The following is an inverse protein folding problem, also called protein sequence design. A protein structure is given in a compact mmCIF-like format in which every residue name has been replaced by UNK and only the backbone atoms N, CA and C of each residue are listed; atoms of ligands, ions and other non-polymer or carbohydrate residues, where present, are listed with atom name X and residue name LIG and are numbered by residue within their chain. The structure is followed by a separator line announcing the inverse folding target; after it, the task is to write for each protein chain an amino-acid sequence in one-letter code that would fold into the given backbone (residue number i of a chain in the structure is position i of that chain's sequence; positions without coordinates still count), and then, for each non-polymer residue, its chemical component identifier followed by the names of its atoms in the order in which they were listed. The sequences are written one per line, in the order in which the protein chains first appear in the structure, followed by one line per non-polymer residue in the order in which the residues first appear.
data_IF_946415371104
#
_entry.id   IF_946415371104
#
_cell.length_a   1.000
_cell.length_b   1.000
_cell.length_c   1.000
_cell.angle_alpha   90.00
_cell.angle_beta   90.00
_cell.angle_gamma   90.00
#
_symmetry.space_group_name_H-M   'P 1'
#
loop_
_entity.id
_entity.type
_entity.pdbx_description
1 polymer ?
#
# COMPACT_ATOMS: atom_id res chain seq x y z
N UNK A 1 5.26 -22.96 -14.12
CA UNK A 1 5.98 -21.57 -14.16
C UNK A 1 7.04 -20.95 -12.72
N UNK A 2 8.19 -19.67 -12.82
CA UNK A 2 8.93 -19.44 -11.98
C UNK A 2 8.06 -18.47 -10.97
N UNK A 3 8.16 -18.44 -9.84
CA UNK A 3 7.41 -18.35 -8.25
C UNK A 3 8.48 -18.10 -7.82
N UNK A 4 8.50 -17.06 -6.62
CA UNK A 4 9.04 -16.83 -5.35
C UNK A 4 8.24 -17.73 -4.26
N UNK A 5 8.65 -18.43 -3.61
CA UNK A 5 7.76 -19.53 -3.23
C UNK A 5 8.59 -19.14 -1.39
N UNK A 6 7.67 -19.77 -0.23
CA UNK A 6 8.53 -19.86 1.06
C UNK A 6 7.64 -20.94 1.91
N UNK A 7 8.65 -22.24 2.40
CA UNK A 7 7.73 -23.17 2.76
C UNK A 7 8.13 -23.40 4.54
N UNK A 8 8.60 -22.40 4.98
CA UNK A 8 8.70 -22.07 6.33
C UNK A 8 8.48 -20.35 6.37
N UNK A 9 8.03 -20.14 7.76
CA UNK A 9 8.38 -18.68 8.10
C UNK A 9 9.50 -18.40 9.02
N UNK A 10 10.13 -17.46 8.20
CA UNK A 10 11.49 -16.97 8.57
C UNK A 10 12.16 -15.68 7.77
N UNK A 11 13.44 -14.98 7.78
CA UNK A 11 13.65 -14.28 7.41
C UNK A 11 13.80 -14.19 6.10
N UNK A 12 14.52 -13.06 4.90
CA UNK A 12 14.05 -13.21 3.81
C UNK A 12 14.71 -14.48 3.22
N UNK A 13 15.85 -14.70 3.91
CA UNK A 13 16.76 -15.71 3.01
C UNK A 13 15.76 -17.44 2.88
N UNK A 14 14.36 -17.32 3.84
CA UNK A 14 13.62 -18.36 3.34
C UNK A 14 12.84 -18.29 1.97
N UNK A 15 12.99 -17.45 0.97
CA UNK A 15 12.28 -16.84 0.17
C UNK A 15 12.98 -17.53 -0.96
N UNK A 16 12.26 -18.35 -2.47
CA UNK A 16 13.35 -19.19 -3.06
C UNK A 16 12.83 -18.97 -4.28
N UNK A 17 13.38 -18.67 -6.08
CA UNK A 17 12.92 -19.00 -7.08
C UNK A 17 12.81 -20.46 -7.06
N UNK A 18 11.43 -20.98 -7.64
CA UNK A 18 11.18 -22.33 -7.84
C UNK A 18 10.24 -22.54 -8.85
N UNK A 19 10.29 -23.96 -9.35
CA UNK A 19 9.62 -24.00 -10.72
C UNK A 19 8.21 -24.48 -9.61
N UNK A 20 6.84 -24.18 -10.06
CA UNK A 20 5.48 -24.57 -9.81
C UNK A 20 4.31 -24.70 -10.84
N UNK A 21 3.42 -25.21 -10.42
CA UNK A 21 2.52 -25.50 -11.15
C UNK A 21 1.77 -24.16 -11.40
N UNK A 22 1.40 -23.67 -12.71
CA UNK A 22 0.67 -22.63 -13.43
C UNK A 22 -0.81 -22.96 -12.50
N UNK A 23 -1.29 -21.68 -12.11
CA UNK A 23 -2.75 -21.82 -11.75
C UNK A 23 -3.38 -21.96 -12.75
N UNK A 24 -4.46 -22.08 -12.08
CA UNK A 24 -5.70 -21.96 -12.93
C UNK A 24 -7.05 -21.30 -12.53
N UNK A 25 -7.51 -20.48 -13.68
CA UNK A 25 -8.71 -19.42 -12.88
C UNK A 25 -10.11 -20.11 -13.05
N UNK A 26 -10.36 -19.79 -11.61
CA UNK A 26 -11.62 -20.25 -10.97
C UNK A 26 -13.02 -19.22 -11.93
N UNK A 27 -13.86 -19.78 -11.35
CA UNK A 27 -15.03 -18.88 -11.57
C UNK A 27 -14.87 -17.43 -11.30
N UNK A 28 -15.39 -16.66 -12.26
CA UNK A 28 -15.70 -15.35 -11.48
C UNK A 28 -14.06 -14.41 -11.50
N UNK A 29 -12.68 -15.26 -11.81
CA UNK A 29 -11.39 -14.87 -11.87
C UNK A 29 -10.44 -15.12 -12.78
N UNK A 30 -9.74 -14.15 -12.97
CA UNK A 30 -8.69 -14.37 -14.29
C UNK A 30 -6.96 -14.67 -13.79
N UNK A 31 -6.80 -15.47 -15.10
CA UNK A 31 -5.20 -15.28 -14.90
C UNK A 31 -4.37 -14.47 -15.17
N UNK A 32 -3.61 -13.99 -14.51
CA UNK A 32 -2.69 -12.49 -15.48
C UNK A 32 -1.28 -13.13 -15.74
N UNK A 33 -0.74 -13.13 -16.51
CA UNK A 33 0.54 -12.82 -16.95
C UNK A 33 1.08 -11.77 -16.40
N UNK A 34 1.90 -11.94 -15.25
CA UNK A 34 2.33 -11.09 -14.64
C UNK A 34 2.70 -9.79 -15.34
N UNK A 35 3.10 -8.46 -14.94
CA UNK A 35 4.23 -7.46 -15.80
C UNK A 35 4.62 -6.89 -13.96
N UNK A 36 4.42 -6.68 -13.52
CA UNK A 36 4.68 -5.91 -12.18
C UNK A 36 3.91 -6.50 -10.97
N UNK A 37 4.50 -6.90 -9.62
CA UNK A 37 3.99 -7.28 -8.53
C UNK A 37 4.33 -5.93 -7.39
N UNK A 38 3.18 -5.53 -6.55
CA UNK A 38 3.54 -4.61 -5.48
C UNK A 38 3.87 -5.11 -4.09
N UNK A 39 5.26 -4.45 -3.90
CA UNK A 39 5.62 -5.04 -2.22
C UNK A 39 5.25 -4.25 -1.11
N UNK A 40 4.75 -4.92 -0.21
CA UNK A 40 3.85 -4.03 1.11
C UNK A 40 4.45 -4.72 2.46
N UNK A 41 4.56 -3.86 3.20
CA UNK A 41 4.94 -4.18 4.57
C UNK A 41 4.49 -5.61 5.08
N UNK A 42 2.94 -6.09 5.11
CA UNK A 42 2.53 -7.25 4.83
C UNK A 42 3.14 -8.34 4.58
N UNK A 43 3.57 -8.26 3.52
CA UNK A 43 4.09 -9.54 2.11
C UNK A 43 5.59 -10.23 3.77
N UNK A 44 6.18 -9.09 4.02
CA UNK A 44 7.26 -9.93 4.98
C UNK A 44 6.85 -10.55 6.50
N UNK A 45 6.01 -9.30 6.94
CA UNK A 45 4.72 -9.86 8.33
C UNK A 45 4.34 -11.12 8.12
N UNK A 46 3.62 -11.61 7.29
CA UNK A 46 3.18 -12.53 6.68
C UNK A 46 4.58 -13.72 6.54
N UNK A 47 5.15 -13.52 5.63
CA UNK A 47 6.39 -14.46 5.40
C UNK A 47 7.20 -14.59 7.44
N UNK A 48 7.49 -13.40 8.04
CA UNK A 48 7.63 -13.99 9.18
C UNK A 48 6.89 -14.35 10.10
N UNK A 49 5.82 -14.89 10.26
CA UNK A 49 4.85 -15.46 10.53
C UNK A 49 4.08 -14.77 11.59
N UNK A 50 4.07 -12.96 11.62
CA UNK A 50 3.38 -11.82 12.81
C UNK A 50 2.40 -11.91 12.32
N UNK A 51 1.69 -12.55 11.57
CA UNK A 51 0.22 -12.09 11.23
C UNK A 51 -0.37 -13.72 11.61
N UNK A 52 -0.24 -14.63 12.38
CA UNK A 52 -0.46 -15.51 12.84
C UNK A 52 -2.21 -15.01 13.27
N UNK A 53 -3.34 -15.81 13.00
CA UNK A 53 -4.90 -15.60 13.23
C UNK A 53 -5.36 -14.70 12.90
N UNK A 54 -4.66 -13.70 11.83
CA UNK A 54 -5.29 -12.86 10.57
C UNK A 54 -5.18 -13.30 9.48
N UNK A 55 -3.78 -13.13 9.21
CA UNK A 55 -3.56 -14.04 7.69
C UNK A 55 -2.66 -14.96 7.67
N UNK A 56 -3.15 -16.23 7.83
CA UNK A 56 -2.20 -17.36 7.73
C UNK A 56 -2.11 -18.04 6.24
N UNK A 57 -1.13 -18.10 5.97
CA UNK A 57 -0.65 -18.70 4.38
C UNK A 57 -0.76 -20.63 4.70
N UNK A 58 -1.24 -20.93 3.63
CA UNK A 58 -1.01 -22.52 3.11
C UNK A 58 0.40 -22.53 2.57
N UNK A 59 1.39 -23.18 3.65
CA UNK A 59 2.65 -23.29 3.56
C UNK A 59 2.76 -24.89 2.10
N UNK A 60 3.23 -24.64 1.17
CA UNK A 60 4.40 -23.57 0.59
C UNK A 60 3.32 -22.95 0.39
N UNK A 61 3.93 -21.69 -0.01
CA UNK A 61 2.93 -19.87 -0.40
C UNK A 61 3.91 -19.28 -1.09
N UNK A 62 3.38 -18.73 -2.02
CA UNK A 62 3.97 -17.74 -2.86
C UNK A 62 3.14 -16.35 -2.15
N UNK A 63 4.09 -15.35 -1.97
CA UNK A 63 3.88 -13.79 -1.53
C UNK A 63 3.06 -12.92 -2.40
N UNK A 64 2.74 -11.56 -2.54
CA UNK A 64 2.56 -10.28 -3.27
C UNK A 64 1.03 -10.46 -3.20
N UNK A 65 0.53 -9.39 -2.58
CA UNK A 65 -1.05 -8.94 -2.72
C UNK A 65 -1.08 -8.56 -3.60
N UNK A 66 -0.32 -8.04 -4.60
CA UNK A 66 -1.14 -6.85 -5.57
C UNK A 66 -0.31 -7.09 -7.16
N UNK A 67 -1.25 -7.11 -8.02
CA UNK A 67 -0.77 -7.80 -9.53
C UNK A 67 -1.16 -6.76 -10.60
N UNK A 68 -0.25 -6.44 -11.19
CA UNK A 68 -0.40 -5.84 -12.88
C UNK A 68 0.12 -6.97 -13.67
N UNK A 69 -0.65 -6.84 -14.62
CA UNK A 69 -0.78 -7.89 -16.10
C UNK A 69 -1.40 -7.61 -16.97
N UNK A 70 -1.21 -8.38 -17.90
CA UNK A 70 -2.31 -9.40 -18.76
C UNK A 70 -3.18 -10.21 -19.17
N UNK A 71 -4.27 -10.55 -18.95
CA UNK A 71 -5.50 -11.53 -18.54
C UNK A 71 -4.65 -12.42 -20.06
N UNK A 72 -4.63 -13.86 -19.54
CA UNK A 72 -4.41 -14.87 -20.30
C UNK A 72 -5.20 -15.87 -20.46
N UNK A 73 -5.92 -16.23 -19.42
CA UNK A 73 -6.73 -17.06 -19.01
C UNK A 73 -8.33 -16.44 -18.12
N UNK A 74 -9.48 -16.55 -18.50
CA UNK A 74 -10.58 -16.20 -18.31
C UNK A 74 -11.44 -17.27 -17.55
N UNK A 75 -11.85 -17.43 -16.21
CA UNK A 75 -12.72 -18.14 -15.89
C UNK A 75 -14.52 -17.98 -15.98
N UNK A 76 -14.88 -19.25 -15.81
CA UNK A 76 -16.34 -18.30 -16.38
C UNK A 76 -16.92 -17.25 -15.72
N UNK A 77 -17.97 -16.74 -16.25
CA UNK A 77 -18.35 -15.59 -15.76
C UNK A 77 -17.29 -14.22 -15.05
N UNK A 78 -16.27 -14.48 -16.06
CA UNK A 78 -15.10 -13.04 -15.40
C UNK A 78 -15.82 -11.91 -15.84
N UNK A 79 -15.34 -11.16 -15.60
CA UNK A 79 -15.87 -9.51 -16.00
C UNK A 79 -14.71 -9.08 -17.44
N UNK A 80 -13.53 -9.59 -17.63
CA UNK A 80 -12.27 -9.56 -18.23
C UNK A 80 -12.40 -10.78 -19.44
N UNK A 81 -11.02 -10.17 -20.10
CA UNK A 81 -11.00 -10.96 -21.18
C UNK A 81 -9.91 -11.26 -21.37
N UNK A 82 -8.94 -12.27 -22.23
CA UNK A 82 -7.94 -12.22 -22.62
C UNK A 82 -7.70 -11.56 -23.25
N UNK A 83 -6.13 -10.68 -22.89
CA UNK A 83 -5.59 -9.57 -23.59
C UNK A 83 -6.13 -8.32 -22.63
N UNK A 84 -6.99 -8.49 -22.23
CA UNK A 84 -6.89 -7.34 -21.22
C UNK A 84 -6.02 -6.78 -20.36
N UNK A 85 -5.62 -5.51 -20.07
CA UNK A 85 -4.35 -4.85 -19.18
C UNK A 85 -5.54 -5.04 -17.93
N UNK A 86 -5.44 -5.09 -16.99
CA UNK A 86 -5.42 -5.72 -15.55
C UNK A 86 -4.55 -4.80 -14.54
N UNK A 87 -5.35 -4.66 -13.47
CA UNK A 87 -4.44 -4.45 -11.79
C UNK A 87 -5.17 -4.53 -10.84
N UNK A 88 -4.59 -5.05 -9.64
CA UNK A 88 -5.88 -5.71 -8.23
C UNK A 88 -5.41 -6.34 -7.00
N UNK A 89 -5.62 -6.71 -7.35
CA UNK A 89 -5.34 -7.53 -5.77
C UNK A 89 -5.10 -9.55 -6.24
N UNK A 90 -3.94 -9.92 -6.01
CA UNK A 90 -4.09 -11.38 -5.75
C UNK A 90 -4.42 -12.06 -4.71
N UNK A 91 -4.87 -13.12 -5.60
CA UNK A 91 -5.84 -14.38 -4.55
C UNK A 91 -4.93 -15.40 -4.37
N UNK A 92 -3.94 -15.63 -4.55
CA UNK A 92 -2.62 -16.76 -4.50
C UNK A 92 -1.21 -16.11 -4.38
N UNK A 93 -1.08 -15.13 -4.37
CA UNK A 93 0.58 -14.60 -4.57
C UNK A 93 0.79 -13.94 -5.69
N UNK A 94 1.57 -12.95 -6.04
CA UNK A 94 1.68 -12.20 -6.92
C UNK A 94 3.20 -12.53 -7.39
N UNK A 95 4.07 -12.94 -6.58
CA UNK A 95 5.73 -13.10 -7.36
C UNK A 95 6.08 -14.09 -7.95
N UNK A 96 5.57 -14.10 -9.12
CA UNK A 96 5.53 -15.17 -10.10
C UNK A 96 4.90 -14.85 -11.42
N UNK A 97 5.69 -15.63 -12.26
CA UNK A 97 5.04 -15.45 -13.72
C UNK A 97 3.87 -15.15 -14.02
N UNK A 98 2.93 -16.30 -13.29
CA UNK A 98 1.07 -16.18 -13.88
C UNK A 98 0.60 -15.60 -12.06
N UNK A 99 -0.35 -15.05 -11.93
CA UNK A 99 -1.26 -15.03 -10.45
C UNK A 99 -2.89 -15.02 -10.93
N UNK A 100 -3.59 -15.69 -9.96
CA UNK A 100 -4.82 -15.20 -10.21
C UNK A 100 -5.48 -14.17 -9.43
N UNK A 101 -6.20 -13.43 -9.97
CA UNK A 101 -7.08 -12.25 -9.36
C UNK A 101 -8.30 -12.47 -9.53
N UNK A 102 -9.93 -12.22 -8.64
CA UNK A 102 -10.84 -12.06 -8.80
C UNK A 102 -11.25 -10.53 -8.88
N UNK A 103 -10.18 -9.53 -7.86
CA UNK A 103 -10.96 -8.38 -7.79
C UNK A 103 -9.85 -7.31 -8.58
N UNK A 104 -9.99 -6.79 -9.66
CA UNK A 104 -9.25 -6.37 -10.47
C UNK A 104 -10.06 -5.31 -11.50
N UNK A 105 -8.96 -4.31 -11.94
CA UNK A 105 -9.85 -3.02 -12.64
C UNK A 105 -8.99 -2.51 -13.75
N UNK A 106 -9.38 -2.21 -15.03
CA UNK A 106 -9.00 -2.12 -15.74
C UNK A 106 -7.24 -1.29 -16.11
N UNK A 107 -5.92 -1.13 -16.09
CA UNK A 107 -5.09 -0.58 -16.34
C UNK A 107 -5.20 0.61 -17.51
N UNK A 108 -5.56 1.78 -17.34
CA UNK A 108 -5.58 3.12 -17.62
C UNK A 108 -4.04 2.75 -19.30
N UNK A 109 -4.60 3.11 -20.71
CA UNK A 109 -3.34 3.51 -21.54
C UNK A 109 -2.56 4.53 -20.68
N UNK A 110 -1.28 4.18 -21.00
CA UNK A 110 0.45 5.17 -20.85
C UNK A 110 -0.06 5.24 -19.58
N UNK A 111 -0.47 4.61 -18.31
CA UNK A 111 0.48 3.98 -17.28
C UNK A 111 1.61 3.00 -17.00
N UNK A 112 2.27 3.17 -16.65
CA UNK A 112 3.48 2.25 -16.60
C UNK A 112 2.70 0.84 -15.71
N UNK A 113 3.51 -0.23 -15.72
CA UNK A 113 3.22 -1.57 -14.83
C UNK A 113 3.41 -1.61 -13.38
N UNK A 114 4.43 -0.81 -13.30
CA UNK A 114 5.16 -0.08 -12.07
C UNK A 114 4.09 0.85 -11.57
N UNK A 115 3.51 1.65 -11.76
CA UNK A 115 2.87 2.75 -11.24
C UNK A 115 1.55 2.13 -10.67
N UNK A 116 0.70 1.40 -12.11
CA UNK A 116 -0.53 0.95 -11.78
C UNK A 116 -0.74 -0.12 -10.70
N UNK A 117 0.52 -0.58 -10.45
CA UNK A 117 0.61 -2.01 -9.54
C UNK A 117 0.88 -1.21 -7.80
N UNK A 118 1.19 -0.04 -8.09
CA UNK A 118 1.24 1.15 -7.18
C UNK A 118 0.25 1.46 -6.32
N UNK A 119 -0.76 1.21 -6.93
CA UNK A 119 -1.94 1.66 -6.55
C UNK A 119 -2.94 0.94 -5.32
N UNK A 120 -3.44 -0.32 -5.97
CA UNK A 120 -4.20 -0.92 -4.86
C UNK A 120 -4.55 -1.00 -3.33
N UNK A 121 -3.58 -1.49 -3.05
CA UNK A 121 -3.13 -1.71 -1.59
C UNK A 121 -3.11 -0.08 -0.89
N UNK A 122 -2.32 0.84 -1.73
CA UNK A 122 -2.02 1.99 -1.04
C UNK A 122 -3.42 3.14 -0.95
N UNK A 123 -3.67 3.06 -1.90
CA UNK A 123 -4.92 3.91 -2.36
C UNK A 123 -6.18 3.25 -1.80
N UNK A 124 -6.98 1.99 -1.56
CA UNK A 124 -7.50 1.47 -0.68
C UNK A 124 -7.19 1.84 0.86
N UNK A 125 -6.10 1.60 1.31
CA UNK A 125 -5.64 2.34 2.33
C UNK A 125 -5.78 3.46 2.71
N UNK A 126 -5.19 4.45 1.85
CA UNK A 126 -5.26 5.89 2.24
C UNK A 126 -6.58 6.51 2.03
N UNK A 127 -7.48 6.00 1.24
CA UNK A 127 -9.35 6.25 1.01
C UNK A 127 -9.61 5.91 2.36
N UNK A 128 -9.59 4.32 2.73
CA UNK A 128 -10.39 4.03 3.88
C UNK A 128 -10.11 4.68 5.12
N UNK A 129 -8.92 4.95 5.28
CA UNK A 129 -8.54 5.63 6.51
C UNK A 129 -9.05 6.99 6.72
N UNK A 130 -8.93 7.78 5.44
CA UNK A 130 -9.48 9.57 5.70
C UNK A 130 -10.74 9.26 5.68
N UNK A 131 -11.66 8.31 4.89
CA UNK A 131 -13.52 8.13 5.44
C UNK A 131 -13.42 7.93 6.74
N UNK A 132 -12.63 6.72 7.50
CA UNK A 132 -12.48 6.35 9.16
C UNK A 132 -12.51 7.75 10.03
N UNK A 133 -11.62 8.52 9.86
CA UNK A 133 -11.09 9.66 9.82
C UNK A 133 -12.74 10.95 9.81
N UNK A 134 -13.31 10.90 9.08
CA UNK A 134 -14.43 11.66 8.54
C UNK A 134 -13.97 13.18 8.50
N UNK A 135 -12.35 13.44 8.24
CA UNK A 135 -12.27 14.64 7.57
C UNK A 135 -12.77 15.24 6.67
N UNK A 136 -12.76 16.92 7.45
CA UNK A 136 -13.47 17.73 6.06
C UNK A 136 -12.66 18.54 5.77
N UNK A 137 -12.88 19.02 4.39
CA UNK A 137 -12.42 20.94 3.76
C UNK A 137 -12.18 21.48 4.83
N UNK A 138 -10.84 21.96 4.72
CA UNK A 138 -10.49 23.11 5.52
C UNK A 138 -9.73 22.65 7.06
N UNK A 139 -9.93 21.34 7.37
CA UNK A 139 -8.95 20.71 8.61
C UNK A 139 -7.81 20.25 8.12
N UNK A 140 -7.28 20.19 9.69
CA UNK A 140 -6.00 19.90 9.49
C UNK A 140 -5.65 18.50 9.77
N UNK A 141 -5.23 17.96 8.63
CA UNK A 141 -4.34 16.03 9.06
C UNK A 141 -2.74 16.27 8.84
N UNK A 142 -2.62 14.98 10.12
CA UNK A 142 -0.96 14.84 10.42
C UNK A 142 -0.74 13.60 10.15
N UNK A 143 0.10 13.59 9.21
CA UNK A 143 0.27 12.52 8.27
C UNK A 143 1.59 11.41 8.25
N UNK A 144 1.82 10.75 9.71
CA UNK A 144 2.77 9.97 10.19
C UNK A 144 3.50 9.02 8.69
N UNK A 145 4.50 9.32 8.39
CA UNK A 145 5.59 8.48 7.55
C UNK A 145 4.74 9.08 5.57
N UNK A 146 4.61 10.19 5.43
CA UNK A 146 4.29 10.85 4.54
C UNK A 146 4.86 10.81 3.08
N UNK A 147 6.31 10.69 2.94
CA UNK A 147 6.90 10.00 1.94
C UNK A 147 6.75 8.34 1.45
N UNK A 148 6.22 7.30 2.39
CA UNK A 148 5.87 5.91 2.08
C UNK A 148 5.08 6.12 0.85
N UNK A 149 5.00 4.55 0.74
CA UNK A 149 3.75 4.10 -0.57
C UNK A 149 2.19 4.70 -0.01
N UNK A 150 1.65 4.54 0.94
CA UNK A 150 0.62 4.83 1.72
C UNK A 150 0.36 6.20 1.63
N UNK A 151 1.49 6.61 2.81
CA UNK A 151 1.34 8.21 3.08
C UNK A 151 1.73 9.00 1.69
N UNK A 152 2.23 8.77 1.01
CA UNK A 152 1.96 10.15 -0.53
C UNK A 152 0.72 9.91 -1.26
N UNK A 153 0.28 9.01 -0.88
CA UNK A 153 -1.52 9.02 -1.78
C UNK A 153 -1.94 9.17 -0.89
N UNK A 154 -2.30 8.99 0.32
CA UNK A 154 -2.79 9.73 1.43
C UNK A 154 -2.89 11.28 1.82
N UNK A 155 -1.30 11.62 1.22
CA UNK A 155 -1.28 13.22 0.93
C UNK A 155 -1.82 13.90 0.14
N UNK A 156 -1.56 13.18 -1.11
CA UNK A 156 -2.56 13.66 -2.29
C UNK A 156 -3.97 13.52 -2.28
N UNK A 157 -4.41 12.93 -1.70
CA UNK A 157 -5.93 12.69 -1.14
C UNK A 157 -6.37 13.52 -0.66
N UNK A 158 -5.85 13.79 0.39
CA UNK A 158 -6.11 14.67 1.78
C UNK A 158 -6.42 15.80 0.90
N UNK A 159 -4.99 16.52 0.31
CA UNK A 159 -5.21 17.66 -0.45
C UNK A 159 -6.09 17.57 -1.66
N UNK A 160 -6.51 16.51 -2.20
CA UNK A 160 -7.78 17.02 -3.19
C UNK A 160 -9.18 17.40 -2.58
N UNK A 161 -9.37 16.69 -1.29
CA UNK A 161 -10.69 16.44 -0.20
C UNK A 161 -10.11 18.33 0.19
N UNK A 162 -9.55 19.17 0.49
CA UNK A 162 -9.26 20.16 0.62
C UNK A 162 -8.85 20.82 1.74
N UNK A 163 -8.29 19.54 2.24
CA UNK A 163 -6.77 19.45 3.28
C UNK A 163 -6.09 20.46 3.77
N UNK A 164 -5.72 20.56 4.91
CA UNK A 164 -4.61 21.43 5.10
C UNK A 164 -3.49 20.12 5.29
N UNK A 165 -2.33 19.62 4.98
CA UNK A 165 -1.86 18.05 5.26
C UNK A 165 -0.27 18.64 5.91
N UNK A 166 0.03 18.19 6.84
CA UNK A 166 1.58 17.76 7.96
C UNK A 166 1.77 16.64 7.72
N UNK A 167 2.90 16.21 6.84
CA UNK A 167 3.32 14.87 7.04
C UNK A 167 4.35 14.65 7.23
N UNK A 168 4.93 14.28 8.06
CA UNK A 168 6.02 13.56 8.60
C UNK A 168 7.13 12.66 8.07
N UNK A 169 8.33 13.13 7.48
CA UNK A 169 9.44 12.43 6.95
C UNK A 169 10.98 12.78 7.31
N UNK A 170 11.79 11.43 7.00
CA UNK A 170 13.28 12.29 6.80
C UNK A 170 13.57 13.79 6.39
N UNK A 171 14.02 15.13 6.52
CA UNK A 171 14.74 16.11 5.83
C UNK A 171 14.80 15.49 4.38
N UNK A 172 15.55 14.36 4.12
CA UNK A 172 15.84 14.33 2.49
C UNK A 172 14.37 14.16 1.55
N UNK A 173 13.21 14.05 2.22
CA UNK A 173 12.14 13.68 1.81
C UNK A 173 11.36 14.80 1.86
N UNK A 174 11.24 16.13 2.41
CA UNK A 174 10.89 17.35 2.66
C UNK A 174 10.32 17.85 1.59
N UNK A 175 11.23 18.04 0.38
CA UNK A 175 10.76 18.70 -1.20
C UNK A 175 10.14 17.74 -1.65
N UNK A 176 9.86 16.89 -1.61
CA UNK A 176 9.07 15.35 -2.26
C UNK A 176 7.32 16.13 -1.41
N UNK A 177 7.78 15.80 -0.28
CA UNK A 177 6.28 15.95 0.34
C UNK A 177 5.81 17.75 0.38
N UNK A 178 6.64 18.86 0.03
CA UNK A 178 6.24 19.59 -0.80
C UNK A 178 5.57 19.63 -2.13
N UNK A 179 6.21 18.84 -2.79
CA UNK A 179 5.81 18.50 -4.50
C UNK A 179 4.47 18.38 -4.22
N UNK A 180 4.31 17.00 -2.85
CA UNK A 180 2.82 16.78 -3.10
C UNK A 180 1.71 18.11 -2.38
N UNK A 181 2.04 18.92 -1.85
CA UNK A 181 1.27 20.26 -1.49
C UNK A 181 0.91 19.95 0.37
N UNK A 182 2.08 18.96 0.74
CA UNK A 182 1.97 18.86 2.42
C UNK A 182 2.96 20.33 2.94
N UNK A 183 2.80 20.62 4.08
CA UNK A 183 3.70 21.32 4.80
C UNK A 183 4.86 19.82 5.82
N UNK A 184 5.93 20.00 5.49
CA UNK A 184 6.80 18.32 5.72
C UNK A 184 7.19 18.78 7.09
N UNK A 185 7.25 18.08 8.04
CA UNK A 185 8.12 18.43 9.50
C UNK A 185 8.50 16.76 9.65
N UNK A 186 10.25 17.54 10.40
CA UNK A 186 10.60 15.71 10.78
C UNK A 186 10.12 14.80 12.10
N UNK A 187 10.35 13.88 11.77
CA UNK A 187 9.75 12.66 13.24
C UNK A 187 10.55 12.89 14.20
N UNK A 188 10.47 11.96 15.36
CA UNK A 188 11.59 11.73 16.86
C UNK A 188 11.53 12.93 17.54
N UNK A 189 12.80 13.09 18.42
CA UNK A 189 12.46 14.06 19.15
C UNK A 189 12.08 15.51 18.81
N UNK A 190 11.23 16.14 19.33
CA UNK A 190 10.88 17.66 19.15
C UNK A 190 9.65 17.56 18.48
N UNK A 191 8.96 16.51 17.82
CA UNK A 191 8.09 16.72 17.13
C UNK A 191 6.87 17.18 17.15
N UNK A 192 6.51 17.17 18.43
CA UNK A 192 5.44 18.50 18.95
C UNK A 192 5.51 19.56 19.07
N UNK A 193 6.59 20.32 18.96
CA UNK A 193 6.89 21.34 18.67
C UNK A 193 7.07 21.99 17.26
N UNK A 194 7.36 20.71 16.53
CA UNK A 194 7.81 20.97 15.32
C UNK A 194 6.49 21.01 14.75
N UNK A 195 5.35 20.38 15.18
CA UNK A 195 3.76 20.27 14.94
C UNK A 195 3.42 21.73 14.87
N UNK A 196 3.45 21.95 16.18
CA UNK A 196 3.04 23.40 17.11
C UNK A 196 3.45 24.62 16.20
N UNK A 197 4.82 24.44 15.46
CA UNK A 197 5.16 25.81 14.98
C UNK A 197 4.51 25.75 13.79
N UNK A 198 3.94 24.94 12.59
CA UNK A 198 3.13 25.23 11.94
C UNK A 198 1.62 24.68 11.85
N UNK A 199 1.39 23.92 12.89
CA UNK A 199 -0.21 24.20 13.20
C UNK A 199 -0.46 24.84 14.70
N UNK A 200 -0.39 25.80 14.90
CA UNK A 200 -0.67 26.22 16.16
C UNK A 200 -1.87 26.42 17.16
N UNK A 201 -2.75 25.75 16.26
CA UNK A 201 -4.38 25.63 16.93
C UNK A 201 -4.69 24.20 16.61
N UNK A 202 -3.47 23.46 16.87
CA UNK A 202 -3.56 21.89 16.61
C UNK A 202 -3.84 21.14 15.34
N UNK A 203 -4.53 19.93 15.30
CA UNK A 203 -4.20 19.03 14.79
C UNK A 203 -5.66 18.24 14.60
N UNK A 204 -6.26 18.38 13.33
CA UNK A 204 -8.07 17.92 13.73
C UNK A 204 -8.05 16.21 13.63
N UNK A 205 -7.05 15.92 12.84
CA UNK A 205 -7.01 14.17 12.60
C UNK A 205 -5.52 13.88 12.35
N UNK A 206 -5.34 12.48 12.88
CA UNK A 206 -3.75 12.09 12.59
C UNK A 206 -4.00 10.26 12.01
N UNK A 207 -3.25 10.79 10.83
CA UNK A 207 -3.30 9.26 10.38
C UNK A 207 -1.61 8.57 10.08
N UNK A 208 -1.15 7.37 11.00
CA UNK A 208 -0.25 6.80 10.76
C UNK A 208 -0.05 5.80 10.49
N UNK A 209 1.06 6.02 9.27
CA UNK A 209 1.44 5.33 8.04
C UNK A 209 2.65 4.42 8.57
N UNK A 210 3.35 4.87 9.21
CA UNK A 210 4.93 4.71 9.84
C UNK A 210 5.37 3.16 11.03
N UNK A 211 4.41 3.55 11.84
CA UNK A 211 4.39 2.43 13.26
C UNK A 211 5.97 2.98 13.82
N UNK A 212 6.39 4.14 13.57
CA UNK A 212 7.63 4.22 14.16
C UNK A 212 7.69 5.38 15.84
N UNK A 213 6.78 5.17 16.51
CA UNK A 213 6.26 5.84 17.69
C UNK A 213 5.42 7.24 16.96
N UNK A 214 5.88 8.21 17.87
CA UNK A 214 4.98 9.82 17.39
C UNK A 214 3.44 9.67 17.89
N UNK A 215 2.79 8.18 18.36
CA UNK A 215 1.60 8.63 18.66
C UNK A 215 0.77 8.77 19.49
N UNK A 216 1.90 8.78 21.05
CA UNK A 216 1.38 9.58 22.21
C UNK A 216 1.86 11.45 21.63
N UNK A 217 2.19 11.55 20.91
CA UNK A 217 2.44 13.01 20.44
C UNK A 217 1.64 13.69 20.01
N UNK A 218 0.97 12.44 19.01
CA UNK A 218 -0.41 12.89 18.32
C UNK A 218 -1.76 12.55 19.13
N UNK A 219 -1.09 11.90 20.19
CA UNK A 219 -2.57 12.23 21.29
C UNK A 219 -2.88 13.42 22.04
N UNK A 220 -1.45 14.26 22.18
CA UNK A 220 -1.49 15.48 22.53
C UNK A 220 -1.55 16.49 21.45
N UNK A 221 -1.11 16.42 20.72
CA UNK A 221 -1.70 17.72 19.81
C UNK A 221 -3.16 17.68 19.30
N UNK A 222 -3.67 16.21 19.06
CA UNK A 222 -5.05 16.02 18.66
C UNK A 222 -6.09 16.54 20.35
N UNK A 223 -5.31 16.56 21.34
CA UNK A 223 -6.13 16.73 22.78
C UNK A 223 -7.01 15.40 23.13
N UNK A 224 -6.94 13.82 22.25
CA UNK A 224 -7.84 13.06 23.12
C UNK A 224 -7.03 11.67 21.45
N UNK A 225 -7.80 10.63 21.67
CA UNK A 225 -7.21 9.78 20.74
C UNK A 225 -8.77 9.58 19.76
N UNK A 226 -9.42 10.12 20.01
CA UNK A 226 -10.44 10.05 18.70
C UNK A 226 -9.58 10.86 17.58
N UNK A 227 -10.15 10.19 16.04
CA UNK A 227 -9.52 10.43 15.15
C UNK A 227 -7.97 10.57 14.75
N UNK A 228 -7.77 9.59 15.46
CA UNK A 228 -6.29 9.06 14.91
C UNK A 228 -6.27 7.68 14.39
N UNK A 229 -5.92 7.24 13.64
CA UNK A 229 -5.97 5.98 13.19
C UNK A 229 -4.53 5.96 12.63
N UNK A 230 -4.17 4.47 12.94
CA UNK A 230 -2.82 3.56 12.25
C UNK A 230 -3.12 2.66 11.21
N UNK A 231 -2.27 2.07 10.89
CA UNK A 231 -2.43 0.96 9.85
C UNK A 231 -0.81 0.14 10.38
N UNK A 232 -0.19 0.53 10.65
CA UNK A 232 1.16 0.32 11.09
C UNK A 232 1.39 -0.56 12.37
N UNK A 233 1.15 0.35 13.46
CA UNK A 233 1.19 -0.27 15.02
C UNK A 233 -0.15 -0.19 15.62
N UNK A 234 -0.41 -1.82 15.29
CA UNK A 234 -1.09 -3.18 16.56
C UNK A 234 -1.06 -2.48 18.37
N UNK A 235 -0.35 -2.33 18.49
CA UNK A 235 -0.22 -1.98 19.79
C UNK A 235 -0.92 -0.61 20.23
N UNK A 236 -1.39 0.36 19.06
CA UNK A 236 -1.78 1.03 19.66
C UNK A 236 -3.25 1.23 20.03
N UNK A 237 -3.99 -0.12 19.99
CA UNK A 237 -5.38 0.07 20.58
C UNK A 237 -5.04 -0.20 21.81
N UNK A 238 -4.36 -0.41 22.86
CA UNK A 238 -3.95 -0.06 24.31
C UNK A 238 -3.92 1.10 24.71
N UNK A 239 -3.48 2.25 23.66
CA UNK A 239 -3.75 3.01 24.34
C UNK A 239 -5.05 4.01 23.38
N UNK A 240 -6.26 3.20 23.48
CA UNK A 240 -7.08 3.49 22.61
C UNK A 240 -7.31 4.47 21.33
N UNK A 241 -6.17 3.94 20.35
CA UNK A 241 -6.32 4.43 19.02
C UNK A 241 -7.09 3.49 18.21
N UNK A 242 -7.52 3.41 17.53
CA UNK A 242 -8.36 2.94 16.24
C UNK A 242 -6.65 2.11 15.37
N UNK A 243 -6.98 0.76 15.30
CA UNK A 243 -5.95 0.28 14.20
C UNK A 243 -6.98 -0.37 13.26
N UNK A 244 -6.39 -0.07 11.79
CA UNK A 244 -7.21 -0.06 10.80
C UNK A 244 -6.11 -1.30 9.60
N UNK A 245 -6.80 -2.44 9.95
CA UNK A 245 -6.05 -3.37 9.05
C UNK A 245 -7.12 -4.06 7.88
N UNK A 246 -8.00 -3.39 7.86
CA UNK A 246 -9.07 -3.61 6.56
C UNK A 246 -10.38 -3.03 6.63
N UNK A 247 -11.29 -2.70 5.49
CA UNK A 247 -12.23 -1.49 5.46
C UNK A 247 -13.62 -2.91 4.86
N UNK A 248 -14.98 -2.22 5.36
CA UNK A 248 -16.52 -2.69 5.19
C UNK A 248 -16.58 -2.50 3.89
N UNK A 249 -15.73 -2.16 2.92
CA UNK A 249 -16.44 -1.83 1.55
C UNK A 249 -16.52 -3.12 0.84
N UNK A 250 -17.87 -2.89 0.09
CA UNK A 250 -17.54 -4.34 -1.08
C UNK A 250 -16.38 -4.82 -2.07
N UNK A 251 -16.70 -5.39 -2.77
CA UNK A 251 -15.49 -5.82 -3.53
C UNK A 251 -15.45 -4.71 -4.98
N UNK A 252 -17.05 -4.72 -5.32
CA UNK A 252 -17.34 -3.48 -6.43
C UNK A 252 -16.55 -2.34 -5.73
N UNK A 253 -17.05 -1.68 -4.93
CA UNK A 253 -17.03 -0.48 -4.16
C UNK A 253 -15.53 -0.46 -4.13
N UNK A 254 -14.82 -1.35 -3.84
CA UNK A 254 -13.26 -1.05 -4.05
C UNK A 254 -12.69 -1.40 -5.37
N UNK A 255 -13.07 -2.21 -6.41
CA UNK A 255 -12.72 -1.89 -7.65
C UNK A 255 -13.15 -0.77 -8.17
N UNK A 256 -14.54 -0.05 -8.07
CA UNK A 256 -14.70 1.46 -8.46
C UNK A 256 -13.43 2.50 -7.96
N UNK A 257 -13.31 2.35 -7.03
CA UNK A 257 -12.16 3.02 -6.23
C UNK A 257 -10.90 3.02 -6.79
N UNK A 258 -10.63 1.64 -7.27
CA UNK A 258 -9.43 1.55 -7.57
C UNK A 258 -9.51 2.03 -9.31
N UNK A 259 -10.29 1.51 -9.94
CA UNK A 259 -10.55 2.33 -11.58
C UNK A 259 -10.57 4.02 -11.54
N UNK A 260 -11.03 4.57 -10.23
CA UNK A 260 -10.69 6.17 -10.21
C UNK A 260 -9.63 6.53 -10.23
N UNK A 261 -8.98 5.79 -9.25
CA UNK A 261 -7.73 6.26 -8.78
C UNK A 261 -6.60 6.06 -10.00
N UNK A 262 -6.61 5.13 -10.70
CA UNK A 262 -5.56 4.66 -11.83
C UNK A 262 -6.01 5.64 -12.63
N UNK A 263 -7.45 5.84 -12.71
CA UNK A 263 -7.60 7.57 -13.79
C UNK A 263 -6.90 8.48 -13.34
N UNK A 264 -6.85 8.90 -12.52
CA UNK A 264 -6.40 10.09 -11.78
C UNK A 264 -4.87 9.78 -11.91
N UNK A 265 -4.03 8.92 -11.76
CA UNK A 265 -3.05 8.55 -12.08
C UNK A 265 -2.60 8.34 -13.93
N UNK A 266 -3.23 8.07 -14.60
CA UNK A 266 -3.05 8.78 -15.68
C UNK A 266 -3.32 10.21 -16.43
N UNK A 267 -4.48 10.63 -15.80
CA UNK A 267 -4.50 12.03 -16.09
C UNK A 267 -3.30 12.96 -14.65
N UNK A 268 -2.17 12.47 -14.04
CA UNK A 268 -1.55 13.13 -13.96
C UNK A 268 -2.04 13.61 -12.11
N UNK A 269 -3.16 13.61 -11.87
CA UNK A 269 -3.80 14.22 -10.30
C UNK A 269 -3.23 13.34 -9.22
N UNK A 270 -2.79 12.22 -9.56
CA UNK A 270 -2.22 10.91 -8.55
C UNK A 270 -0.86 10.93 -9.53
N UNK A 271 0.20 10.91 -8.20
CA UNK A 271 1.71 10.10 -8.29
C UNK A 271 1.88 9.65 -8.15
N UNK A 272 2.25 8.17 -8.18
CA UNK A 272 3.11 6.91 -7.41
C UNK A 272 4.65 6.99 -7.76
N UNK A 273 5.40 7.32 -6.73
CA UNK A 273 6.81 7.30 -6.80
C UNK A 273 7.14 5.63 -6.57
N UNK A 274 7.99 5.56 -7.38
CA UNK A 274 8.87 4.63 -7.29
C UNK A 274 9.79 4.23 -6.68
N UNK A 275 10.05 3.42 -5.80
CA UNK A 275 11.56 3.40 -4.94
C UNK A 275 12.13 2.59 -5.37
N UNK A 276 11.87 1.63 -6.17
CA UNK A 276 12.95 0.55 -6.55
C UNK A 276 12.38 -0.91 -7.27
N UNK A 277 12.79 -1.01 -8.51
CA UNK A 277 12.17 -2.45 -9.16
C UNK A 277 13.12 -3.74 -8.92
N UNK A 278 13.07 -4.62 -8.87
CA UNK A 278 13.49 -5.83 -8.42
C UNK A 278 13.04 -7.15 -9.62
N UNK A 279 13.87 -7.90 -10.37
CA UNK A 279 13.72 -9.05 -10.92
C UNK A 279 12.82 -9.73 -10.21
N UNK A 280 12.39 -11.18 -10.14
CA UNK A 280 11.62 -11.63 -9.40
C UNK A 280 12.91 -12.89 -8.41
N UNK A 281 13.99 -12.69 -9.20
CA UNK A 281 15.08 -13.21 -8.65
C UNK A 281 15.54 -12.52 -7.08
N UNK A 282 15.57 -11.47 -6.89
CA UNK A 282 15.90 -10.65 -5.78
C UNK A 282 14.55 -10.62 -5.18
N UNK A 283 13.38 -11.11 -5.18
CA UNK A 283 12.63 -10.58 -4.14
C UNK A 283 12.81 -10.80 -2.84
N UNK A 284 13.36 -11.54 -1.88
CA UNK A 284 14.32 -11.06 -1.06
C UNK A 284 15.27 -9.85 -0.60
N UNK A 285 15.56 -9.39 -1.89
CA UNK A 285 15.97 -7.90 -1.44
C UNK A 285 15.09 -6.96 -1.50
N UNK A 286 13.93 -7.38 -2.05
CA UNK A 286 12.63 -6.22 -2.06
C UNK A 286 12.01 -6.21 -0.83
N UNK A 287 11.93 -7.36 -0.46
CA UNK A 287 11.22 -7.66 1.25
C UNK A 287 12.37 -7.07 2.00
N UNK A 288 13.43 -7.24 2.08
CA UNK A 288 14.39 -6.51 3.08
C UNK A 288 14.58 -5.28 2.98
N UNK A 289 14.35 -4.55 1.92
CA UNK A 289 14.11 -3.00 1.75
C UNK A 289 12.61 -2.61 2.21
N UNK A 290 11.94 -3.00 2.55
CA UNK A 290 10.53 -2.71 2.64
C UNK A 290 10.47 -3.24 4.14
N UNK A 291 11.23 -4.35 5.17
CA UNK A 291 11.26 -4.56 6.09
C UNK A 291 11.84 -3.44 7.00
N UNK A 292 13.12 -2.47 6.23
CA UNK A 292 14.33 -1.53 6.50
C UNK A 292 13.47 -0.59 7.30
N UNK A 293 11.86 0.00 6.56
CA UNK A 293 11.25 0.96 6.66
C UNK A 293 11.82 2.53 5.86
N UNK A 294 13.25 2.14 5.31
CA UNK A 294 13.50 3.49 4.50
C UNK A 294 13.11 3.56 2.96
N UNK A 295 12.42 2.81 2.39
CA UNK A 295 11.91 2.51 1.02
C UNK A 295 11.24 3.48 0.92
N UNK A 296 11.74 4.81 -0.14
CA UNK A 296 11.24 6.24 -0.62
C UNK A 296 9.66 5.67 -1.64
N UNK A 297 8.65 4.91 -1.50
CA UNK A 297 7.83 5.11 -2.59
C UNK A 297 7.27 3.53 -2.11
N UNK A 298 6.73 3.38 -3.80
CA UNK A 298 6.31 1.88 -3.60
C UNK A 298 7.57 0.90 -4.61
N UNK A 299 7.79 -0.26 -3.95
CA UNK A 299 8.78 -1.05 -4.26
C UNK A 299 7.87 -2.40 -5.11
N UNK A 300 8.95 -2.38 -6.02
CA UNK A 300 8.22 -3.43 -7.31
C UNK A 300 9.02 -4.81 -7.40
N UNK A 301 8.15 -5.77 -7.89
CA UNK A 301 8.94 -7.15 -8.30
C UNK A 301 8.49 -6.76 -9.48
N UNK A 302 9.07 -7.01 -11.06
CA UNK A 302 9.16 -7.39 -12.20
C UNK A 302 9.75 -9.38 -12.28
N UNK A 303 8.13 -10.03 -13.08
CA UNK A 303 9.06 -11.51 -13.89
C UNK A 303 9.95 -10.87 -14.61
N UNK A 304 10.57 -11.98 -14.92
CA UNK A 304 11.86 -11.47 -16.38
C UNK A 304 10.65 -11.75 -17.17
N UNK A 305 10.86 -10.83 -18.71
CA UNK A 305 9.91 -11.27 -19.87
C UNK A 305 10.23 -12.31 -20.76
#
# INVERSE_FOLDING_TARGET
MQAVVFEEFGGPEVLKVQEVPEPQAGPGQVRIKVRAAGVNPIDFKVRRGWTKGFIDPVLPAVPGLEVAGVVDQAGAGADFAVGDEVVGWSDGGAYAEYAIAGNVARKPAGVSWEQAVGVPVAGETAQRVLDLLGVKSGETILIHGGAGAVGSVAVQLAKAAGLTVIGTASPANHDYLRSLGAVPVEYGEGLLERVRAVAPDGVDAVFDTAGQGGLQESIELRGGTEQIVTIADFGATELGIEASAAGTATPAEVRAALGAQLQAVADGTLTIRIAETFDLADAAKAQELSESGHARGKIVVVPQA
#
